data_IF_162313066962
#
_entry.id   IF_162313066962
#
_cell.length_a   1.000
_cell.length_b   1.000
_cell.length_c   1.000
_cell.angle_alpha   90.00
_cell.angle_beta   90.00
_cell.angle_gamma   90.00
#
_symmetry.space_group_name_H-M   'P 1'
#
loop_
_entity.id
_entity.type
_entity.pdbx_description
1 polymer ?
#
# COMPACT_ATOMS: atom_id res chain seq x y z
N UNK A 1 -11.24 -16.17 -7.01
CA UNK A 1 -11.25 -14.39 -7.08
C UNK A 1 -12.04 -13.96 -7.40
N UNK A 2 -13.49 -13.47 -7.00
CA UNK A 2 -14.37 -12.72 -7.61
C UNK A 2 -14.02 -11.19 -7.77
N UNK A 3 -14.51 -10.98 -9.78
CA UNK A 3 -14.15 -9.57 -9.86
C UNK A 3 -14.74 -8.30 -9.22
N UNK A 4 -16.03 -8.71 -8.48
CA UNK A 4 -16.40 -7.96 -7.58
C UNK A 4 -15.86 -7.61 -6.00
N UNK A 5 -14.84 -8.14 -5.80
CA UNK A 5 -13.93 -8.43 -4.61
C UNK A 5 -12.63 -7.18 -5.15
N UNK A 6 -12.40 -7.23 -5.99
CA UNK A 6 -11.27 -6.31 -6.91
C UNK A 6 -11.63 -4.86 -7.06
N UNK A 7 -13.09 -4.73 -7.75
CA UNK A 7 -13.61 -3.50 -8.08
C UNK A 7 -13.31 -2.78 -6.38
N UNK A 8 -13.85 -3.75 -5.70
CA UNK A 8 -14.22 -2.78 -3.87
C UNK A 8 -12.84 -2.64 -3.54
N UNK A 9 -11.56 -3.70 -3.85
CA UNK A 9 -10.67 -3.13 -3.11
C UNK A 9 -9.95 -1.99 -3.84
N UNK A 10 -10.23 -1.51 -5.43
CA UNK A 10 -9.78 -0.46 -5.92
C UNK A 10 -10.74 0.83 -5.41
N UNK A 11 -11.78 0.65 -5.16
CA UNK A 11 -12.94 2.06 -4.63
C UNK A 11 -12.39 2.49 -3.56
N UNK A 12 -11.71 1.45 -2.48
CA UNK A 12 -11.40 1.23 -1.24
C UNK A 12 -10.10 2.47 -1.34
N UNK A 13 -8.98 2.12 -1.89
CA UNK A 13 -7.91 2.34 -2.32
C UNK A 13 -7.93 4.03 -2.78
N UNK A 14 -8.77 4.40 -3.67
CA UNK A 14 -9.16 5.66 -4.46
C UNK A 14 -9.53 6.47 -3.44
N UNK A 15 -10.37 5.89 -2.60
CA UNK A 15 -11.04 6.55 -1.15
C UNK A 15 -10.18 6.93 0.07
N UNK A 16 -9.19 5.97 0.18
CA UNK A 16 -7.94 6.36 0.98
C UNK A 16 -7.44 7.65 0.56
N UNK A 17 -6.55 7.30 -0.87
CA UNK A 17 -5.64 8.29 -1.34
C UNK A 17 -6.41 10.00 -1.07
N UNK A 18 -7.70 9.39 -1.61
CA UNK A 18 -8.39 11.29 -1.47
C UNK A 18 -8.24 11.45 0.15
N UNK A 19 -8.97 10.88 1.23
CA UNK A 19 -8.64 11.16 2.06
C UNK A 19 -7.48 11.58 2.92
N UNK A 20 -6.04 11.04 2.05
CA UNK A 20 -4.59 11.33 2.80
C UNK A 20 -4.55 12.86 2.21
N UNK A 21 -4.49 13.10 0.77
CA UNK A 21 -4.55 13.83 0.34
C UNK A 21 -5.45 15.12 1.07
N UNK A 22 -6.67 15.03 1.26
CA UNK A 22 -7.00 15.81 2.30
C UNK A 22 -6.91 16.04 3.67
N UNK A 23 -6.07 14.99 4.08
CA UNK A 23 -5.38 15.38 5.07
C UNK A 23 -4.14 16.48 5.43
N UNK A 24 -3.31 15.65 4.32
CA UNK A 24 -2.12 16.10 4.23
C UNK A 24 -1.69 18.09 4.58
N UNK A 25 -1.21 18.00 5.84
CA UNK A 25 -0.35 19.68 6.03
C UNK A 25 0.30 19.66 4.58
N UNK A 26 0.86 19.08 3.95
CA UNK A 26 1.86 19.43 3.02
C UNK A 26 2.04 17.90 2.04
N UNK A 27 1.85 18.48 0.40
CA UNK A 27 1.34 17.84 -0.22
C UNK A 27 2.77 16.58 -0.34
N UNK A 28 2.85 15.69 -1.13
CA UNK A 28 3.63 14.32 -1.17
C UNK A 28 4.92 14.34 -0.14
N UNK A 29 3.84 14.52 1.54
CA UNK A 29 5.02 14.15 2.53
C UNK A 29 5.04 12.18 2.89
N UNK A 30 3.54 12.23 2.68
CA UNK A 30 3.10 11.03 3.13
C UNK A 30 4.04 9.80 2.44
N UNK A 31 4.01 8.72 3.50
CA UNK A 31 4.69 7.35 2.90
C UNK A 31 3.59 6.20 3.12
N UNK A 32 3.36 5.65 2.23
CA UNK A 32 2.47 4.44 2.29
C UNK A 32 2.96 2.93 2.84
N UNK A 33 2.90 2.21 4.01
CA UNK A 33 3.14 0.86 4.00
C UNK A 33 2.08 -0.08 3.79
N UNK A 34 2.63 -1.43 2.89
CA UNK A 34 1.45 -1.57 2.83
C UNK A 34 1.76 -3.29 2.92
N UNK A 35 1.06 -4.30 3.06
CA UNK A 35 1.16 -5.44 3.61
C UNK A 35 1.56 -6.77 2.42
N UNK A 36 1.32 -7.56 3.11
CA UNK A 36 1.80 -8.49 1.82
C UNK A 36 0.74 -9.45 1.61
N UNK A 37 -0.39 -8.76 1.71
CA UNK A 37 -1.88 -9.37 0.86
C UNK A 37 -2.13 -9.84 -0.41
N UNK A 38 -2.30 -10.70 -0.94
CA UNK A 38 -2.77 -10.70 -2.68
C UNK A 38 -3.12 -9.88 -3.39
N UNK A 39 -4.21 -9.62 -2.87
CA UNK A 39 -5.12 -8.47 -2.80
C UNK A 39 -4.74 -6.88 -3.48
N UNK A 40 -3.36 -6.68 -2.47
CA UNK A 40 -3.06 -5.31 -2.66
C UNK A 40 -1.50 -5.82 -3.73
N UNK A 41 -1.06 -6.86 -4.32
CA UNK A 41 -0.26 -7.12 -4.96
C UNK A 41 -0.60 -7.14 -6.77
N UNK A 42 -1.54 -5.92 -7.23
CA UNK A 42 -1.96 -6.14 -8.54
C UNK A 42 -1.44 -4.59 -9.40
N UNK A 43 -0.83 -5.15 -10.42
CA UNK A 43 -0.51 -3.87 -11.17
C UNK A 43 -1.36 -2.75 -11.46
N UNK A 44 -2.80 -3.00 -11.27
CA UNK A 44 -3.89 -1.70 -10.85
C UNK A 44 -3.35 -1.06 -9.21
N UNK A 45 -3.47 -1.55 -8.72
CA UNK A 45 -3.31 -1.71 -7.58
C UNK A 45 -1.89 -0.46 -7.25
N UNK A 46 -1.20 -1.00 -7.90
CA UNK A 46 0.55 -0.29 -7.93
C UNK A 46 0.54 0.61 -8.75
N UNK A 47 -0.01 1.03 -9.97
CA UNK A 47 -0.40 2.32 -10.70
C UNK A 47 -1.14 3.12 -10.06
N UNK A 48 -2.06 2.60 -9.29
CA UNK A 48 -2.86 3.77 -8.84
C UNK A 48 -1.77 4.74 -7.57
N UNK A 49 -0.92 3.80 -7.06
CA UNK A 49 -0.10 4.09 -5.55
C UNK A 49 0.93 4.56 -6.18
N UNK A 50 1.60 4.21 -7.26
CA UNK A 50 3.00 4.71 -8.36
C UNK A 50 2.44 6.77 -8.08
N UNK A 51 0.88 6.49 -8.81
CA UNK A 51 0.20 7.98 -9.43
C UNK A 51 0.65 8.86 -8.16
N UNK A 52 0.28 8.21 -6.66
CA UNK A 52 -0.05 9.59 -5.97
C UNK A 52 1.38 9.52 -5.15
N UNK A 53 2.07 7.85 -4.29
CA UNK A 53 3.09 8.33 -3.61
C UNK A 53 4.60 8.29 -4.52
N UNK A 54 4.35 8.38 -5.62
CA UNK A 54 5.87 7.91 -6.69
C UNK A 54 6.68 6.75 -5.51
N UNK A 55 7.67 7.16 -5.43
CA UNK A 55 8.64 6.29 -4.87
C UNK A 55 8.51 6.30 -3.58
N UNK A 56 7.79 6.76 -2.68
CA UNK A 56 7.15 6.80 -1.36
C UNK A 56 5.84 5.99 -0.77
N UNK A 57 6.92 4.48 -1.31
CA UNK A 57 5.83 4.00 -0.15
C UNK A 57 6.75 2.24 -0.45
N UNK A 58 6.83 1.43 0.28
CA UNK A 58 7.18 -0.04 0.78
C UNK A 58 5.85 -1.06 0.65
N UNK A 59 6.29 -1.65 -0.29
CA UNK A 59 5.26 -3.08 -0.71
C UNK A 59 6.02 -4.06 -1.15
N UNK A 60 5.69 -5.67 -0.55
CA UNK A 60 6.31 -6.81 -1.05
C UNK A 60 6.03 -7.17 -2.43
N UNK A 61 7.20 -7.28 -2.80
CA UNK A 61 7.69 -7.53 -4.18
C UNK A 61 7.51 -6.41 -5.27
N UNK A 62 7.47 -5.59 -5.08
CA UNK A 62 7.63 -4.42 -5.75
C UNK A 62 8.52 -4.31 -7.01
N UNK A 63 10.03 -4.53 -5.88
CA UNK A 63 10.77 -4.58 -7.00
C UNK A 63 10.93 -5.38 -8.12
N UNK A 64 10.28 -6.50 -7.82
CA UNK A 64 10.13 -7.86 -8.56
C UNK A 64 9.04 -7.38 -9.69
N UNK A 65 8.13 -6.32 -9.85
CA UNK A 65 7.56 -5.78 -11.13
C UNK A 65 8.14 -4.46 -11.59
N UNK A 66 8.90 -3.76 -10.90
CA UNK A 66 9.07 -2.70 -11.54
C UNK A 66 10.58 -2.47 -11.29
N UNK A 67 11.42 -3.33 -11.55
CA UNK A 67 12.82 -3.57 -11.32
C UNK A 67 13.59 -2.15 -10.31
N UNK A 68 12.65 -1.19 -9.51
CA UNK A 68 13.12 -0.47 -8.34
C UNK A 68 12.17 -0.26 -7.31
N UNK A 69 12.70 0.22 -6.53
CA UNK A 69 12.18 0.35 -4.73
C UNK A 69 12.19 -0.27 -3.46
N UNK A 70 12.10 -0.17 -3.10
CA UNK A 70 12.40 -0.81 -1.82
C UNK A 70 10.91 -1.68 -1.37
N UNK A 71 11.99 -3.08 -1.56
CA UNK A 71 10.96 -4.36 -1.25
C UNK A 71 10.62 -4.26 0.50
N UNK A 72 9.62 -5.13 0.44
CA UNK A 72 9.67 -5.14 2.70
C UNK A 72 9.72 -6.89 2.73
N UNK A 73 10.69 -7.09 3.33
CA UNK A 73 10.71 -8.21 3.29
C UNK A 73 9.67 -9.21 3.77
N UNK A 74 9.75 -10.46 3.36
CA UNK A 74 8.19 -11.35 3.75
C UNK A 74 8.78 -12.18 4.96
N UNK A 75 6.92 -11.91 5.58
CA UNK A 75 6.88 -12.26 7.03
C UNK A 75 7.51 -11.58 8.40
N UNK A 76 7.14 -10.59 8.17
CA UNK A 76 7.75 -9.69 9.16
C UNK A 76 6.76 -8.60 9.73
N UNK A 77 5.70 -9.14 10.78
CA UNK A 77 4.52 -8.58 11.53
C UNK A 77 5.22 -7.54 12.21
N UNK A 78 6.18 -8.23 12.76
CA UNK A 78 7.46 -7.01 13.85
C UNK A 78 6.94 -5.80 12.98
N UNK A 79 7.46 -5.64 11.58
CA UNK A 79 7.51 -4.37 11.58
C UNK A 79 6.60 -4.15 10.64
N UNK A 80 4.71 -4.37 10.77
CA UNK A 80 3.86 -3.75 10.61
C UNK A 80 3.30 -2.70 11.59
N UNK A 81 3.38 -1.58 11.49
CA UNK A 81 3.17 -0.68 13.32
C UNK A 81 1.76 -0.88 13.20
N UNK A 82 0.99 -1.54 12.70
CA UNK A 82 -0.64 -1.58 13.02
C UNK A 82 -0.83 -2.75 13.80
N UNK A 83 0.48 -3.83 13.37
CA UNK A 83 0.34 -5.16 14.11
C UNK A 83 0.56 -4.81 15.07
N UNK A 84 2.03 -4.49 15.78
CA UNK A 84 2.77 -3.81 16.69
C UNK A 84 1.51 -3.33 17.87
N UNK A 85 0.67 -1.92 17.29
CA UNK A 85 -0.29 -1.75 17.94
C UNK A 85 -1.36 -2.63 18.49
N UNK A 86 -1.57 -3.77 17.65
CA UNK A 86 -3.16 -4.82 17.73
C UNK A 86 -2.91 -6.10 18.45
N UNK A 87 -1.62 -6.26 18.59
CA UNK A 87 -1.01 -7.21 19.08
C UNK A 87 -0.11 -7.29 20.47
N UNK A 88 -0.77 -6.47 21.70
CA UNK A 88 -0.36 -6.41 22.64
C UNK A 88 -1.60 -6.65 23.75
N UNK A 89 -2.20 -7.97 23.28
CA UNK A 89 -3.07 -8.32 24.34
C UNK A 89 -2.37 -9.65 25.16
#
# INVERSE_FOLDING_TARGET
MSLLKRERSVAVLEQFVATVQALEDRRDTSWLMQDETRLHRTRVVFAIIEEYFENRFTTLIYSAFTGIGMDWPPFSPDLIPVTIYCGAD
#
